data_IF_699750829724
#
_entry.id   IF_699750829724
#
_cell.length_a   1.000
_cell.length_b   1.000
_cell.length_c   1.000
_cell.angle_alpha   90.00
_cell.angle_beta   90.00
_cell.angle_gamma   90.00
#
_symmetry.space_group_name_H-M   'P 1'
#
loop_
_entity.id
_entity.type
_entity.pdbx_description
1 polymer ?
#
# COMPACT_ATOMS: atom_id res chain seq x y z
N UNK A 1 -41.29 91.65 -3.26
CA UNK A 1 -41.12 90.45 -2.31
C UNK A 1 -39.95 90.70 -1.39
N UNK A 2 -40.20 90.56 -0.46
CA UNK A 2 -39.10 90.29 0.26
C UNK A 2 -37.79 89.64 0.35
N UNK A 3 -36.53 90.46 0.00
CA UNK A 3 -35.19 89.99 -0.24
C UNK A 3 -34.77 88.78 1.04
N UNK A 4 -34.73 87.60 0.69
CA UNK A 4 -34.65 86.47 1.39
C UNK A 4 -33.60 86.65 2.11
N UNK A 5 -33.47 86.59 3.09
CA UNK A 5 -31.82 86.84 3.64
C UNK A 5 -30.24 86.07 3.64
N UNK A 6 -29.59 86.03 2.87
CA UNK A 6 -28.48 85.16 3.13
C UNK A 6 -28.61 83.61 3.57
N UNK A 7 -28.28 83.86 5.00
CA UNK A 7 -28.52 82.98 6.34
C UNK A 7 -29.86 81.90 5.81
N UNK A 8 -31.18 82.63 5.34
CA UNK A 8 -32.70 81.86 5.10
C UNK A 8 -32.26 80.77 3.57
N UNK A 9 -31.82 81.70 2.87
CA UNK A 9 -31.27 80.89 1.62
C UNK A 9 -30.61 79.89 1.87
N UNK A 10 -29.24 79.48 2.41
CA UNK A 10 -28.03 79.04 3.41
C UNK A 10 -29.30 77.58 4.03
N UNK A 11 -30.16 78.10 4.73
CA UNK A 11 -30.96 76.96 5.41
C UNK A 11 -31.96 76.06 4.15
N UNK A 12 -32.60 76.70 3.34
CA UNK A 12 -32.90 75.73 2.42
C UNK A 12 -32.53 74.96 1.83
N UNK A 13 -30.78 75.30 1.42
CA UNK A 13 -30.19 74.53 0.83
C UNK A 13 -29.27 73.69 1.77
N UNK A 14 -29.48 74.03 2.61
CA UNK A 14 -29.06 72.27 4.06
C UNK A 14 -30.35 71.83 4.28
N UNK A 15 -31.43 71.77 4.19
CA UNK A 15 -33.00 71.55 4.29
C UNK A 15 -32.78 70.60 3.13
N UNK A 16 -32.03 71.23 1.74
CA UNK A 16 -32.98 70.48 0.79
C UNK A 16 -32.25 69.09 0.00
N UNK A 17 -30.59 69.67 0.78
CA UNK A 17 -29.69 68.87 0.37
C UNK A 17 -29.97 67.65 1.51
N UNK A 18 -30.79 68.07 2.57
CA UNK A 18 -30.56 67.30 3.79
C UNK A 18 -32.01 65.81 3.10
N UNK A 19 -32.70 65.80 1.69
CA UNK A 19 -33.63 65.15 1.58
C UNK A 19 -35.29 65.28 1.91
N UNK A 20 -35.25 66.47 2.45
CA UNK A 20 -36.76 67.38 2.23
C UNK A 20 -37.10 67.62 1.66
N UNK A 21 -38.34 67.33 1.41
CA UNK A 21 -39.77 67.70 0.16
C UNK A 21 -39.60 69.58 0.38
N UNK A 22 -39.65 70.05 -0.50
CA UNK A 22 -40.20 71.62 -0.57
C UNK A 22 -41.11 71.96 0.29
N UNK A 23 -42.40 70.97 0.66
CA UNK A 23 -43.65 71.30 1.81
C UNK A 23 -42.95 71.29 2.92
N UNK A 24 -42.01 70.51 3.34
CA UNK A 24 -41.62 70.48 4.86
C UNK A 24 -40.25 71.40 4.94
N UNK A 25 -39.46 71.98 4.07
CA UNK A 25 -38.74 72.95 3.99
C UNK A 25 -39.15 74.37 4.23
N UNK A 26 -40.72 74.55 3.51
CA UNK A 26 -41.06 75.65 3.52
C UNK A 26 -41.61 75.98 5.02
N UNK A 27 -42.71 74.81 5.25
CA UNK A 27 -43.11 74.45 6.50
C UNK A 27 -41.94 74.79 7.69
N UNK A 28 -41.03 74.68 7.85
CA UNK A 28 -39.84 74.33 8.44
C UNK A 28 -39.15 75.78 8.85
N UNK A 29 -39.06 76.49 7.69
CA UNK A 29 -37.92 77.57 7.58
C UNK A 29 -39.43 78.97 7.34
N UNK A 30 -40.44 78.63 7.22
CA UNK A 30 -41.66 80.14 7.20
C UNK A 30 -41.43 80.81 5.88
N UNK A 31 -41.44 80.24 5.03
CA UNK A 31 -41.29 80.65 3.45
C UNK A 31 -41.84 80.21 2.41
N UNK A 32 -42.42 80.53 1.34
CA UNK A 32 -43.47 79.95 0.59
C UNK A 32 -42.85 78.65 -0.53
N UNK A 33 -43.50 78.20 -1.10
CA UNK A 33 -42.87 76.67 -1.44
C UNK A 33 -42.50 77.05 -2.89
N UNK A 34 -43.17 78.25 -3.51
CA UNK A 34 -42.46 79.28 -4.65
C UNK A 34 -40.76 79.36 -4.31
N UNK A 35 -40.71 80.34 -2.96
CA UNK A 35 -39.49 80.42 -2.75
C UNK A 35 -38.59 79.62 -2.42
N UNK A 36 -38.88 78.25 -2.34
CA UNK A 36 -37.96 77.22 -1.57
C UNK A 36 -37.63 76.58 -3.48
N UNK A 37 -38.68 76.66 -4.31
CA UNK A 37 -38.02 76.48 -5.91
C UNK A 37 -37.25 77.37 -6.13
N UNK A 38 -37.25 78.50 -6.25
CA UNK A 38 -36.40 79.57 -6.82
C UNK A 38 -35.00 79.38 -5.97
N UNK A 39 -35.14 79.03 -4.66
CA UNK A 39 -33.80 78.93 -4.50
C UNK A 39 -33.04 77.86 -4.63
N UNK A 40 -33.77 76.82 -4.65
CA UNK A 40 -33.45 75.38 -5.25
C UNK A 40 -32.44 75.34 -7.30
N UNK A 41 -33.75 76.39 -7.79
CA UNK A 41 -33.20 76.38 -8.93
C UNK A 41 -31.66 77.68 -9.19
N UNK A 42 -31.84 78.38 -8.53
CA UNK A 42 -30.55 79.37 -8.45
C UNK A 42 -29.50 78.00 -7.63
N UNK A 43 -29.65 77.51 -7.02
CA UNK A 43 -28.57 76.42 -6.39
C UNK A 43 -28.23 75.58 -7.29
N UNK A 44 -28.89 74.65 -8.64
CA UNK A 44 -28.80 74.16 -9.27
C UNK A 44 -27.97 75.18 -10.69
N UNK A 45 -28.45 75.91 -10.81
CA UNK A 45 -27.72 76.86 -12.04
C UNK A 45 -26.37 77.27 -11.27
N UNK A 46 -25.82 77.30 -10.28
CA UNK A 46 -24.28 77.61 -9.73
C UNK A 46 -24.45 78.98 -9.47
N UNK A 47 -25.52 79.59 -9.09
CA UNK A 47 -25.42 80.83 -8.57
C UNK A 47 -25.08 81.01 -6.96
N UNK A 48 -24.86 79.93 -6.45
CA UNK A 48 -23.89 79.77 -5.54
C UNK A 48 -22.61 79.89 -5.47
N UNK A 49 -21.49 80.46 -5.43
CA UNK A 49 -20.02 80.09 -5.93
C UNK A 49 -19.49 78.89 -5.27
N UNK A 50 -20.61 78.65 -4.34
CA UNK A 50 -19.12 77.40 -3.97
C UNK A 50 -20.09 76.05 -4.08
N UNK A 51 -20.96 76.25 -5.27
CA UNK A 51 -21.83 75.06 -6.09
C UNK A 51 -21.56 75.24 -7.49
N UNK A 52 -21.17 76.46 -7.89
CA UNK A 52 -20.76 76.38 -9.28
C UNK A 52 -20.75 75.27 -10.46
N UNK A 53 -19.67 74.56 -9.80
CA UNK A 53 -18.93 73.25 -10.64
C UNK A 53 -19.95 71.97 -10.36
N UNK A 54 -20.90 71.67 -9.41
CA UNK A 54 -21.51 70.44 -9.08
C UNK A 54 -22.69 70.77 -9.19
N UNK A 55 -23.40 71.45 -9.93
CA UNK A 55 -24.70 71.40 -9.93
C UNK A 55 -25.34 70.18 -10.34
N UNK A 56 -24.68 69.70 -11.72
CA UNK A 56 -25.05 68.11 -11.80
C UNK A 56 -25.14 67.04 -10.50
N UNK A 57 -24.34 67.34 -9.96
CA UNK A 57 -23.83 66.53 -8.74
C UNK A 57 -25.08 66.44 -7.54
N UNK A 58 -25.47 68.13 -7.23
CA UNK A 58 -26.82 68.47 -6.46
C UNK A 58 -27.58 67.65 -6.37
N UNK A 59 -28.44 66.77 -7.57
CA UNK A 59 -29.13 66.43 -7.35
C UNK A 59 -29.37 64.83 -7.01
N UNK A 60 -27.98 63.90 -7.46
CA UNK A 60 -27.36 62.69 -6.87
C UNK A 60 -27.26 62.97 -5.27
N UNK A 61 -26.57 63.99 -4.70
CA UNK A 61 -26.03 64.13 -3.53
C UNK A 61 -27.53 63.86 -2.76
N UNK A 62 -28.47 64.93 -3.10
CA UNK A 62 -29.63 64.66 -2.67
C UNK A 62 -30.80 63.02 -2.30
N UNK A 63 -30.44 62.59 -3.97
CA UNK A 63 -30.50 61.20 -4.12
C UNK A 63 -30.16 60.49 -2.81
N UNK A 64 -28.77 60.19 -2.65
CA UNK A 64 -27.99 59.58 -1.50
C UNK A 64 -28.87 60.30 -0.45
N UNK A 65 -28.89 61.08 -0.21
CA UNK A 65 -29.35 61.76 1.43
C UNK A 65 -31.38 61.51 1.73
N UNK A 66 -31.56 61.16 0.34
CA UNK A 66 -32.95 60.30 0.77
C UNK A 66 -32.92 58.67 0.73
N UNK A 67 -32.04 57.75 0.20
CA UNK A 67 -31.71 57.29 0.01
C UNK A 67 -31.53 56.96 1.65
N UNK A 68 -30.41 57.39 2.32
CA UNK A 68 -30.03 57.27 3.73
C UNK A 68 -30.82 57.35 3.79
N UNK A 69 -31.27 58.21 4.51
CA UNK A 69 -33.01 58.63 5.20
C UNK A 69 -34.16 57.09 5.03
N UNK A 70 -34.01 56.61 4.04
CA UNK A 70 -35.09 55.46 3.40
C UNK A 70 -34.24 54.66 4.73
N UNK A 71 -32.99 54.47 4.11
CA UNK A 71 -32.08 53.10 5.30
C UNK A 71 -31.72 52.98 6.49
N UNK A 72 -32.52 54.37 7.23
CA UNK A 72 -31.84 55.01 8.33
C UNK A 72 -30.71 54.77 8.51
N UNK A 73 -29.74 55.18 7.62
CA UNK A 73 -28.13 54.95 7.63
C UNK A 73 -27.95 56.86 8.45
N UNK A 74 -26.51 57.00 9.13
CA UNK A 74 -26.47 58.39 9.02
C UNK A 74 -24.77 58.45 7.73
N UNK A 75 -24.32 59.79 7.94
CA UNK A 75 -23.07 59.93 6.22
C UNK A 75 -22.26 59.59 7.54
N UNK A 76 -22.10 58.73 8.40
CA UNK A 76 -20.78 58.29 8.94
C UNK A 76 -20.78 56.61 8.69
N UNK A 77 -22.36 56.27 9.06
CA UNK A 77 -21.90 54.69 8.82
C UNK A 77 -21.90 54.08 7.25
N UNK A 78 -22.41 55.48 6.11
CA UNK A 78 -21.92 55.42 4.88
C UNK A 78 -20.65 55.31 4.20
N UNK A 79 -19.76 55.93 5.24
CA UNK A 79 -18.54 56.00 5.36
C UNK A 79 -17.86 54.79 5.75
N UNK A 80 -18.35 54.61 6.83
CA UNK A 80 -17.81 53.35 7.54
C UNK A 80 -18.22 52.19 6.43
N UNK A 81 -19.30 52.02 6.02
CA UNK A 81 -19.54 51.10 4.94
C UNK A 81 -18.85 51.26 3.17
N UNK A 82 -18.46 52.44 3.34
CA UNK A 82 -17.78 52.76 1.99
C UNK A 82 -15.94 51.93 2.11
N UNK A 83 -15.96 51.95 3.45
CA UNK A 83 -14.72 51.67 3.68
C UNK A 83 -14.09 50.10 3.69
N UNK A 84 -15.58 49.60 4.61
CA UNK A 84 -15.48 48.02 4.18
C UNK A 84 -15.42 47.23 2.66
N UNK A 85 -16.59 48.53 1.98
CA UNK A 85 -16.79 47.99 0.81
C UNK A 85 -15.24 48.42 -0.40
N UNK A 86 -14.53 49.38 -0.14
CA UNK A 86 -13.32 49.33 -0.57
C UNK A 86 -12.32 48.18 -0.57
N UNK A 87 -12.94 47.73 0.86
CA UNK A 87 -11.63 46.68 1.31
C UNK A 87 -11.64 45.76 0.76
N UNK A 88 -12.84 44.93 0.72
CA UNK A 88 -14.09 43.69 -0.59
C UNK A 88 -12.97 44.31 -2.07
N UNK A 89 -13.70 45.25 -2.45
CA UNK A 89 -12.90 45.46 -3.57
C UNK A 89 -11.38 45.50 -3.80
N UNK A 90 -11.12 45.63 -3.08
CA UNK A 90 -9.25 45.85 -3.30
C UNK A 90 -8.63 43.83 -2.81
N UNK A 91 -9.40 43.25 -2.39
CA UNK A 91 -9.47 41.61 -2.29
C UNK A 91 -10.14 40.79 -3.18
N UNK A 92 -10.59 42.05 -4.69
CA UNK A 92 -10.83 41.56 -5.92
C UNK A 92 -12.31 40.65 -5.76
N UNK A 93 -13.40 40.88 -4.77
CA UNK A 93 -14.64 39.96 -4.55
C UNK A 93 -15.58 40.83 -4.87
N UNK A 94 -16.60 40.57 -5.45
CA UNK A 94 -17.91 41.30 -6.19
C UNK A 94 -18.58 41.22 -5.48
N UNK A 95 -19.15 42.80 -5.34
CA UNK A 95 -19.84 43.57 -3.90
C UNK A 95 -21.59 42.43 -4.51
N UNK A 96 -21.40 41.57 -5.47
CA UNK A 96 -22.99 40.65 -5.50
C UNK A 96 -22.60 39.08 -4.47
N UNK A 97 -21.29 38.70 -4.40
CA UNK A 97 -20.93 37.88 -3.48
C UNK A 97 -21.71 37.84 -2.21
N UNK A 98 -21.66 39.33 -1.21
CA UNK A 98 -21.70 39.42 0.20
C UNK A 98 -22.61 38.96 0.40
N UNK A 99 -24.13 39.13 -0.56
CA UNK A 99 -24.86 38.03 0.03
C UNK A 99 -25.09 36.69 0.34
N UNK A 100 -23.45 35.99 0.41
CA UNK A 100 -23.12 34.87 0.77
C UNK A 100 -22.30 34.88 1.72
N UNK A 101 -21.46 35.86 2.30
CA UNK A 101 -20.99 36.07 3.28
C UNK A 101 -21.71 35.56 4.80
N UNK A 102 -22.79 36.31 4.66
CA UNK A 102 -23.72 35.70 6.17
C UNK A 102 -23.64 34.11 6.57
N UNK A 103 -23.70 33.71 5.05
CA UNK A 103 -23.66 32.11 5.51
C UNK A 103 -22.22 31.65 6.31
N UNK A 104 -21.43 32.06 4.85
CA UNK A 104 -19.92 31.94 5.57
C UNK A 104 -19.44 32.08 7.38
N UNK A 105 -20.35 33.34 7.79
CA UNK A 105 -19.83 34.40 9.12
C UNK A 105 -20.88 33.41 10.12
N UNK A 106 -21.99 32.52 9.83
CA UNK A 106 -22.58 31.87 10.11
C UNK A 106 -21.95 30.58 10.65
N UNK A 107 -21.39 29.94 10.05
CA UNK A 107 -20.86 29.22 10.16
C UNK A 107 -19.40 29.07 11.43
N UNK A 108 -19.20 30.57 12.03
CA UNK A 108 -17.82 30.86 12.46
C UNK A 108 -18.84 31.37 13.35
N UNK A 109 -19.30 30.47 14.91
CA UNK A 109 -20.29 30.47 16.44
C UNK A 109 -19.41 31.34 17.28
N UNK A 110 -18.45 31.41 17.35
CA UNK A 110 -17.76 32.04 18.48
C UNK A 110 -16.23 32.65 18.01
N UNK A 111 -15.16 33.36 19.05
CA UNK A 111 -13.89 33.84 18.24
C UNK A 111 -12.98 33.02 17.86
N UNK A 112 -13.39 31.53 18.72
CA UNK A 112 -11.54 30.65 18.23
C UNK A 112 -12.03 30.07 16.76
N UNK A 113 -13.61 30.09 16.37
CA UNK A 113 -14.10 29.47 15.38
C UNK A 113 -13.41 30.46 14.13
N UNK A 114 -13.45 31.70 14.44
CA UNK A 114 -12.84 32.92 13.51
C UNK A 114 -11.76 33.12 13.64
N UNK A 115 -10.83 32.61 14.67
CA UNK A 115 -9.24 32.64 14.38
C UNK A 115 -8.89 31.01 13.41
N UNK A 116 -9.95 30.06 13.83
CA UNK A 116 -9.35 28.84 13.14
C UNK A 116 -10.00 28.96 11.28
N UNK A 117 -10.81 29.98 11.39
CA UNK A 117 -11.10 30.38 9.86
C UNK A 117 -9.70 31.13 9.16
N UNK A 118 -9.31 32.14 10.09
CA UNK A 118 -8.49 32.80 9.51
C UNK A 118 -6.98 32.28 9.31
N UNK A 119 -6.91 31.15 10.14
CA UNK A 119 -5.60 30.39 10.21
C UNK A 119 -6.12 29.74 8.74
N UNK A 120 -7.16 28.85 8.41
CA UNK A 120 -7.56 27.73 7.67
C UNK A 120 -7.00 29.17 6.09
N UNK A 121 -7.10 29.82 6.29
CA UNK A 121 -6.96 30.75 4.85
C UNK A 121 -5.35 30.82 4.77
N UNK A 122 -4.54 31.24 5.74
CA UNK A 122 -3.08 31.43 5.77
C UNK A 122 -2.62 30.27 5.52
N UNK A 123 -2.96 29.00 5.65
CA UNK A 123 -2.85 27.72 5.47
C UNK A 123 -2.87 27.16 4.13
N UNK A 124 -4.22 27.53 4.00
CA UNK A 124 -4.38 26.72 2.04
C UNK A 124 -3.30 28.22 1.23
N UNK A 125 -3.26 29.01 1.93
CA UNK A 125 -2.32 29.99 1.08
C UNK A 125 -0.85 29.70 0.94
N UNK A 126 -0.33 29.19 2.20
CA UNK A 126 0.83 28.38 2.40
C UNK A 126 0.95 27.17 1.52
N UNK A 127 0.15 26.12 1.42
CA UNK A 127 -0.20 25.21 0.51
C UNK A 127 -0.04 25.58 -0.93
N UNK A 128 -0.85 26.87 -1.14
CA UNK A 128 -0.49 27.20 -2.64
C UNK A 128 0.71 27.67 -3.09
N UNK A 129 1.14 28.21 -2.00
CA UNK A 129 3.20 28.75 -2.06
C UNK A 129 4.42 28.32 -2.29
N UNK A 130 3.29 26.31 -1.76
CA UNK A 130 4.65 26.11 -1.18
C UNK A 130 4.29 24.64 -2.40
N UNK A 131 3.05 24.20 -3.42
CA UNK A 131 2.55 23.26 -4.37
C UNK A 131 2.81 24.20 -5.47
N UNK A 132 2.98 25.35 -5.57
CA UNK A 132 2.85 26.23 -6.89
C UNK A 132 1.37 25.65 -7.95
N UNK A 133 0.47 25.17 -7.32
CA UNK A 133 -0.96 25.00 -7.55
C UNK A 133 -1.70 25.94 -7.71
N UNK A 134 -2.88 25.99 -8.50
CA UNK A 134 -3.84 27.10 -8.11
C UNK A 134 -5.09 26.16 -7.00
N UNK A 135 -5.79 27.19 -6.13
CA UNK A 135 -6.95 27.07 -5.29
C UNK A 135 -7.27 25.85 -6.05
N UNK A 136 -7.89 25.56 -7.21
CA UNK A 136 -9.13 25.10 -8.35
C UNK A 136 -8.02 23.65 -8.37
N UNK A 137 -6.68 23.62 -8.90
CA UNK A 137 -5.63 22.39 -8.76
C UNK A 137 -5.80 21.78 -7.50
N UNK A 138 -5.64 22.43 -6.67
CA UNK A 138 -5.75 22.16 -5.42
C UNK A 138 -6.85 21.24 -4.68
N UNK A 139 -8.30 21.85 -4.91
CA UNK A 139 -8.95 21.34 -4.78
C UNK A 139 -9.33 20.03 -5.57
N UNK A 140 -8.79 19.64 -6.85
CA UNK A 140 -9.12 18.70 -7.78
C UNK A 140 -7.87 17.57 -7.40
N UNK A 141 -7.32 18.27 -6.66
CA UNK A 141 -5.90 17.22 -6.38
C UNK A 141 -6.36 16.23 -4.91
N UNK A 142 -7.68 16.98 -4.01
CA UNK A 142 -7.92 16.83 -2.70
C UNK A 142 -8.80 15.48 -3.27
N UNK A 143 -10.15 15.70 -4.47
CA UNK A 143 -10.80 15.13 -4.95
C UNK A 143 -10.02 13.66 -5.60
N UNK A 144 -8.66 13.65 -5.85
CA UNK A 144 -7.80 12.72 -7.01
C UNK A 144 -7.64 11.80 -5.65
N UNK A 145 -7.28 12.30 -4.41
CA UNK A 145 -6.06 11.74 -3.37
C UNK A 145 -7.44 10.91 -2.61
N UNK A 146 -8.99 11.57 -2.29
CA UNK A 146 -10.01 10.92 -1.88
C UNK A 146 -10.46 9.65 -2.87
N UNK A 147 -10.43 10.14 -4.10
CA UNK A 147 -10.72 9.21 -4.70
C UNK A 147 -9.46 7.62 -4.67
N UNK A 148 -8.32 7.93 -4.53
CA UNK A 148 -7.23 6.97 -4.88
C UNK A 148 -7.26 6.60 -2.97
N UNK A 149 -7.46 7.06 -2.03
CA UNK A 149 -7.99 6.87 -1.05
C UNK A 149 -8.99 5.55 -0.65
N UNK A 150 -9.70 5.84 -1.53
CA UNK A 150 -10.97 4.56 -1.71
C UNK A 150 -10.76 3.59 -2.18
N UNK A 151 -10.14 4.12 -3.12
CA UNK A 151 -9.23 2.89 -4.25
C UNK A 151 -8.40 1.94 -3.66
N UNK A 152 -7.82 2.33 -2.76
CA UNK A 152 -6.77 1.60 -1.91
C UNK A 152 -7.29 0.84 -0.64
N UNK A 153 -8.63 1.50 0.04
CA UNK A 153 -9.49 0.90 0.94
C UNK A 153 -9.37 -0.98 0.75
N UNK A 154 -9.86 -0.92 -0.59
CA UNK A 154 -9.88 -2.66 -0.43
C UNK A 154 -8.54 -3.20 -1.37
N UNK A 155 -7.81 -2.80 -1.25
CA UNK A 155 -6.27 -3.65 -1.32
C UNK A 155 -5.75 -3.50 0.35
N UNK A 156 -5.94 -2.47 0.92
CA UNK A 156 -5.88 -2.71 2.18
C UNK A 156 -6.36 -3.58 2.75
N UNK A 157 -7.90 -4.14 2.92
CA UNK A 157 -8.58 -5.15 3.35
C UNK A 157 -8.12 -6.67 2.56
N UNK A 158 -7.79 -6.81 1.10
CA UNK A 158 -7.27 -7.65 0.92
C UNK A 158 -5.44 -8.18 1.39
N UNK A 159 -4.91 -7.08 1.66
CA UNK A 159 -3.40 -7.36 2.35
C UNK A 159 -3.88 -7.90 3.70
N UNK A 160 -5.05 -7.47 4.73
CA UNK A 160 -5.16 -8.07 6.07
C UNK A 160 -5.49 -9.88 5.68
N UNK A 161 -6.34 -10.25 4.40
CA UNK A 161 -6.67 -11.51 4.84
C UNK A 161 -5.94 -12.21 3.41
N UNK A 162 -4.83 -11.37 2.97
CA UNK A 162 -3.65 -12.18 2.65
C UNK A 162 -2.25 -12.32 3.91
N UNK A 163 -2.46 -11.93 5.07
CA UNK A 163 -1.93 -11.83 5.93
C UNK A 163 -2.72 -12.67 6.95
N UNK A 164 -3.35 -12.99 7.19
CA UNK A 164 -4.02 -14.66 7.94
C UNK A 164 -4.15 -15.69 7.29
N UNK A 165 -4.21 -15.74 5.84
CA UNK A 165 -3.73 -16.96 4.88
C UNK A 165 -2.38 -17.25 5.25
N UNK A 166 -1.58 -16.86 5.14
CA UNK A 166 -0.14 -16.33 5.16
C UNK A 166 0.17 -17.49 6.92
N UNK A 167 -0.34 -16.76 7.27
CA UNK A 167 -0.25 -17.16 9.26
C UNK A 167 -1.02 -18.49 9.23
N UNK A 168 -2.31 -18.63 8.32
CA UNK A 168 -2.51 -20.10 8.90
C UNK A 168 -1.71 -21.31 7.55
N UNK A 169 -1.59 -20.22 6.32
CA UNK A 169 -0.42 -21.88 5.78
C UNK A 169 0.82 -21.91 6.82
N UNK A 170 1.33 -21.13 7.50
CA UNK A 170 2.73 -21.05 8.44
C UNK A 170 1.96 -22.11 9.37
N UNK A 171 0.97 -22.23 10.30
CA UNK A 171 0.71 -22.97 11.16
C UNK A 171 0.55 -24.73 10.29
N UNK A 172 0.02 -24.37 9.16
CA UNK A 172 0.08 -25.62 8.75
C UNK A 172 1.55 -26.22 8.27
N UNK A 173 2.27 -25.80 7.87
CA UNK A 173 3.38 -26.27 7.82
C UNK A 173 4.32 -27.01 9.07
N UNK A 174 4.20 -25.92 10.32
CA UNK A 174 4.53 -26.39 11.18
C UNK A 174 4.15 -27.29 11.55
N UNK A 175 2.60 -28.17 11.31
CA UNK A 175 1.98 -29.07 11.74
C UNK A 175 2.65 -30.50 10.64
N UNK A 176 2.52 -30.10 9.80
CA UNK A 176 3.80 -31.30 8.78
C UNK A 176 4.97 -31.57 8.96
N UNK A 177 5.57 -30.54 9.91
CA UNK A 177 7.00 -30.68 9.92
C UNK A 177 7.43 -31.60 11.09
N UNK A 178 6.45 -31.29 11.93
CA UNK A 178 6.39 -32.50 13.27
C UNK A 178 6.01 -33.54 13.23
N UNK A 179 4.79 -33.79 12.01
CA UNK A 179 4.11 -35.40 11.53
C UNK A 179 5.38 -35.47 10.61
N UNK A 180 6.09 -34.98 10.55
CA UNK A 180 7.40 -35.71 9.69
C UNK A 180 8.54 -36.07 10.36
N UNK A 181 8.99 -35.01 11.62
CA UNK A 181 9.80 -35.33 12.41
C UNK A 181 9.62 -36.62 13.32
N UNK A 182 7.88 -36.96 13.63
CA UNK A 182 7.34 -38.20 13.99
C UNK A 182 7.51 -39.77 13.24
N UNK A 183 7.70 -39.09 11.96
CA UNK A 183 7.66 -40.27 11.01
C UNK A 183 8.80 -40.75 10.74
N UNK A 184 10.02 -39.85 11.02
CA UNK A 184 11.75 -40.05 11.00
C UNK A 184 12.07 -40.84 12.25
N UNK A 185 11.50 -40.30 13.14
CA UNK A 185 11.56 -41.03 14.03
C UNK A 185 11.00 -42.49 14.28
N UNK A 186 10.21 -42.60 13.84
CA UNK A 186 9.37 -44.36 13.56
C UNK A 186 10.51 -45.19 12.69
N UNK A 187 10.76 -44.53 11.54
CA UNK A 187 11.74 -44.74 10.74
C UNK A 187 13.14 -45.82 11.56
N UNK A 188 13.25 -44.76 12.18
CA UNK A 188 14.53 -44.76 12.74
C UNK A 188 14.77 -46.05 13.83
N UNK A 189 13.07 -45.92 14.36
CA UNK A 189 13.06 -47.16 15.66
C UNK A 189 12.70 -48.73 14.55
N UNK A 190 11.70 -48.38 13.56
CA UNK A 190 12.03 -49.96 13.08
C UNK A 190 12.88 -50.42 11.92
N UNK A 191 13.97 -49.39 11.21
CA UNK A 191 15.65 -49.69 10.84
C UNK A 191 15.89 -50.66 11.62
N UNK A 192 16.18 -50.54 12.78
CA UNK A 192 17.03 -52.14 13.74
C UNK A 192 16.35 -53.11 13.36
N UNK A 193 14.94 -53.22 13.60
CA UNK A 193 13.87 -54.41 13.90
C UNK A 193 13.65 -55.13 12.41
N UNK A 194 14.04 -54.11 11.58
CA UNK A 194 14.07 -55.00 9.98
C UNK A 194 15.26 -55.73 10.05
N UNK A 195 16.65 -55.01 10.59
CA UNK A 195 18.26 -56.15 10.58
C UNK A 195 17.68 -57.10 11.51
N UNK A 196 17.25 -56.74 12.95
CA UNK A 196 17.07 -58.28 13.31
C UNK A 196 16.18 -59.23 13.01
N UNK A 197 15.23 -58.75 12.02
CA UNK A 197 14.31 -59.83 11.69
C UNK A 197 15.09 -60.29 10.81
N UNK A 198 15.76 -59.66 9.66
CA UNK A 198 16.75 -60.58 8.73
C UNK A 198 17.93 -61.23 8.76
N UNK A 199 18.69 -61.15 9.97
CA UNK A 199 19.30 -61.96 10.80
C UNK A 199 18.87 -63.00 11.20
N UNK A 200 17.26 -63.25 11.92
CA UNK A 200 16.74 -64.42 12.17
C UNK A 200 16.21 -65.09 11.04
N UNK A 201 16.07 -64.67 9.81
CA UNK A 201 15.33 -64.63 8.78
C UNK A 201 16.69 -66.03 8.16
N UNK A 202 17.48 -65.36 8.22
CA UNK A 202 18.97 -65.84 7.68
C UNK A 202 19.53 -67.08 8.63
N UNK A 203 19.42 -67.09 9.93
CA UNK A 203 19.85 -68.21 10.87
C UNK A 203 18.86 -69.54 10.57
N UNK A 204 17.63 -68.80 10.80
CA UNK A 204 16.82 -70.03 10.32
C UNK A 204 16.50 -70.52 9.20
N UNK A 205 17.10 -69.97 7.77
CA UNK A 205 17.57 -70.72 6.74
C UNK A 205 18.57 -71.16 6.73
N UNK A 206 20.07 -71.19 7.46
CA UNK A 206 21.18 -71.94 7.80
C UNK A 206 20.33 -73.44 8.38
N UNK A 207 19.43 -73.56 9.73
CA UNK A 207 19.28 -74.00 10.31
C UNK A 207 18.35 -74.91 9.38
N UNK A 208 17.32 -74.70 8.58
CA UNK A 208 16.55 -75.73 7.79
C UNK A 208 17.82 -76.15 6.83
N UNK A 209 18.55 -75.65 5.90
CA UNK A 209 19.78 -76.38 5.41
C UNK A 209 20.57 -77.17 6.17
N UNK A 210 20.79 -77.22 7.24
CA UNK A 210 21.67 -78.46 8.41
C UNK A 210 20.72 -79.35 8.57
N UNK A 211 19.30 -79.14 8.64
CA UNK A 211 18.22 -80.44 9.05
C UNK A 211 17.70 -80.78 7.86
N UNK A 212 17.90 -80.15 6.60
CA UNK A 212 18.12 -80.90 5.58
C UNK A 212 18.23 -82.53 5.31
N UNK A 213 20.08 -82.33 5.50
CA UNK A 213 20.26 -83.56 5.14
C UNK A 213 20.16 -84.47 6.59
N UNK A 214 20.00 -84.42 7.55
CA UNK A 214 19.71 -84.78 8.61
C UNK A 214 18.24 -85.76 8.12
N UNK A 215 17.54 -84.94 7.59
CA UNK A 215 16.20 -85.93 7.22
C UNK A 215 16.12 -86.78 6.13
N UNK A 216 17.09 -86.27 5.27
CA UNK A 216 17.17 -87.25 4.01
C UNK A 216 17.86 -88.13 4.91
N UNK A 217 19.20 -88.00 5.62
CA UNK A 217 19.72 -89.49 6.13
C UNK A 217 19.08 -90.06 7.11
N UNK A 218 17.86 -89.85 7.73
CA UNK A 218 16.94 -90.46 8.64
C UNK A 218 15.74 -91.51 7.56
N UNK A 219 15.45 -90.80 6.31
CA UNK A 219 14.43 -91.54 5.40
C UNK A 219 15.60 -92.42 4.51
N UNK A 220 16.68 -92.28 4.24
CA UNK A 220 17.41 -93.12 3.92
C UNK A 220 17.94 -94.19 4.77
N UNK A 221 18.26 -94.20 5.99
CA UNK A 221 17.82 -95.21 7.22
C UNK A 221 16.63 -95.90 7.27
N UNK A 222 15.34 -95.51 7.63
CA UNK A 222 14.02 -95.48 7.08
C UNK A 222 14.08 -96.27 6.01
N UNK A 223 14.28 -96.31 5.06
CA UNK A 223 14.35 -96.87 3.60
C UNK A 223 15.16 -98.32 3.51
N UNK A 224 16.05 -98.19 4.05
CA UNK A 224 17.14 -99.34 4.42
C UNK A 224 16.82 -100.22 5.64
N UNK A 225 16.13 -99.47 6.37
CA UNK A 225 15.58 -100.73 7.43
C UNK A 225 14.15 -101.23 7.05
N UNK A 226 13.80 -100.79 6.29
CA UNK A 226 12.30 -101.12 5.68
C UNK A 226 12.58 -102.54 4.44
N UNK A 227 13.59 -101.89 4.26
CA UNK A 227 14.77 -102.94 3.10
C UNK A 227 15.45 -104.22 4.02
N UNK A 228 16.01 -103.74 4.91
CA UNK A 228 16.25 -105.31 5.84
C UNK A 228 15.17 -105.64 6.50
N UNK A 229 13.74 -105.42 6.99
CA UNK A 229 12.57 -105.75 7.19
C UNK A 229 11.96 -106.74 6.16
N UNK A 230 12.41 -106.30 4.85
CA UNK A 230 11.80 -106.89 3.96
C UNK A 230 12.83 -108.27 3.50
N UNK A 231 14.38 -107.99 3.56
CA UNK A 231 14.95 -108.92 3.27
C UNK A 231 14.83 -109.73 4.59
N UNK A 232 14.39 -110.04 5.85
CA UNK A 232 14.14 -110.92 6.81
C UNK A 232 13.10 -111.81 6.67
N UNK A 233 11.97 -111.18 6.07
CA UNK A 233 10.81 -111.22 5.29
C UNK A 233 11.66 -112.57 4.04
N UNK A 234 12.28 -111.89 3.06
CA UNK A 234 12.79 -112.81 2.10
C UNK A 234 13.47 -113.98 2.48
N UNK A 235 14.46 -113.95 4.11
CA UNK A 235 15.51 -114.81 4.33
C UNK A 235 14.76 -115.81 5.24
N UNK A 236 13.27 -116.20 5.30
CA UNK A 236 12.46 -116.35 5.72
C UNK A 236 12.22 -116.34 7.66
N UNK A 237 12.27 -115.62 7.97
CA UNK A 237 12.57 -115.06 9.43
C UNK A 237 10.68 -114.18 9.49
N UNK A 238 9.57 -115.12 9.09
CA UNK A 238 8.47 -114.00 9.18
C UNK A 238 7.97 -113.99 10.55
N UNK A 239 7.22 -113.31 11.35
CA UNK A 239 6.48 -113.61 12.87
C UNK A 239 5.94 -114.94 13.24
N UNK A 240 5.93 -115.97 12.42
CA UNK A 240 6.75 -117.25 12.33
C UNK A 240 7.33 -117.86 13.26
N UNK A 241 8.43 -117.39 12.72
CA UNK A 241 10.24 -117.72 12.92
C UNK A 241 10.29 -117.15 14.13
N UNK A 242 9.51 -115.53 14.83
CA UNK A 242 9.75 -115.14 16.02
C UNK A 242 9.22 -115.96 17.01
N UNK A 243 8.17 -117.00 16.74
CA UNK A 243 7.32 -117.65 17.66
C UNK A 243 8.22 -118.92 17.64
N UNK A 244 9.01 -119.28 16.71
CA UNK A 244 10.15 -120.52 16.87
C UNK A 244 11.07 -120.03 17.67
N UNK A 245 11.55 -118.79 17.89
CA UNK A 245 12.80 -118.40 18.92
C UNK A 245 12.52 -118.60 19.86
N UNK A 246 10.85 -118.51 20.04
CA UNK A 246 10.47 -118.13 21.71
C UNK A 246 10.25 -119.74 22.18
N UNK A 247 10.09 -121.03 21.12
CA UNK A 247 9.95 -122.21 21.39
C UNK A 247 11.49 -122.61 21.77
N UNK A 248 12.40 -122.16 20.59
CA UNK A 248 13.85 -122.16 21.10
C UNK A 248 14.37 -121.84 22.71
N UNK A 249 13.69 -120.60 23.57
CA UNK A 249 14.05 -120.08 24.62
C UNK A 249 13.22 -121.11 25.53
N UNK A 250 12.18 -122.20 24.98
CA UNK A 250 11.40 -123.00 26.15
C UNK A 250 12.74 -124.26 25.64
N UNK A 251 13.58 -124.63 24.82
CA UNK A 251 13.99 -125.54 24.74
C UNK A 251 15.41 -125.69 25.77
N UNK A 252 16.00 -123.84 25.87
CA UNK A 252 17.32 -123.75 26.08
C UNK A 252 16.53 -123.58 27.96
N UNK A 253 15.75 -122.62 28.09
CA UNK A 253 15.45 -123.42 29.85
C UNK A 253 15.30 -124.55 30.12
N UNK A 254 14.62 -125.38 29.23
CA UNK A 254 14.40 -126.68 29.87
C UNK A 254 15.88 -127.48 29.97
N UNK A 255 16.84 -126.91 28.95
CA UNK A 255 18.26 -127.57 29.11
C UNK A 255 18.81 -126.89 30.42
N UNK A 256 18.78 -126.16 30.54
CA UNK A 256 19.29 -125.26 32.33
C UNK A 256 18.55 -125.57 32.94
N UNK A 257 17.65 -126.17 33.29
CA UNK A 257 16.39 -126.05 34.48
C UNK A 257 16.67 -125.06 34.84
N UNK A 258 15.83 -124.27 34.03
CA UNK A 258 15.61 -122.78 34.80
C UNK A 258 13.72 -122.85 34.02
N UNK A 259 13.02 -122.34 34.62
CA UNK A 259 11.44 -122.49 34.65
C UNK A 259 11.79 -121.22 33.41
N UNK A 260 10.81 -121.29 31.87
CA UNK A 260 10.45 -120.80 30.99
C UNK A 260 9.75 -119.31 31.24
N UNK A 261 9.49 -119.39 32.46
CA UNK A 261 8.53 -118.02 33.00
C UNK A 261 9.79 -117.40 33.69
N UNK A 262 10.90 -117.83 33.80
CA UNK A 262 11.94 -116.77 34.57
C UNK A 262 12.83 -116.97 33.88
N UNK A 263 12.89 -117.34 32.95
CA UNK A 263 14.50 -116.91 32.20
C UNK A 263 13.46 -115.85 31.08
N UNK A 264 12.34 -116.16 30.63
CA UNK A 264 11.22 -114.76 30.12
C UNK A 264 11.44 -113.74 30.82
N UNK A 265 11.22 -114.01 32.67
CA UNK A 265 11.08 -112.39 33.37
C UNK A 265 12.55 -111.95 33.47
N UNK A 266 13.54 -112.87 33.16
CA UNK A 266 14.90 -112.69 33.53
C UNK A 266 15.12 -111.46 31.92
N UNK A 267 14.95 -111.86 31.34
CA UNK A 267 15.16 -111.14 29.85
C UNK A 267 13.95 -110.07 29.83
N UNK A 268 12.58 -110.00 30.15
CA UNK A 268 11.66 -109.06 31.02
C UNK A 268 12.38 -108.05 31.51
N UNK A 269 13.53 -108.31 32.77
CA UNK A 269 13.63 -107.55 33.51
C UNK A 269 15.25 -106.67 33.45
N UNK A 270 16.07 -107.37 32.33
CA UNK A 270 17.15 -106.71 31.70
C UNK A 270 16.69 -105.64 30.50
N UNK A 271 15.75 -106.22 29.74
CA UNK A 271 14.98 -104.99 28.92
C UNK A 271 14.36 -103.97 29.47
N UNK A 272 13.76 -104.25 30.60
CA UNK A 272 13.03 -103.29 31.55
C UNK A 272 13.70 -102.60 32.73
N UNK A 273 15.37 -103.02 32.88
CA UNK A 273 16.49 -102.28 33.49
C UNK A 273 16.91 -101.28 32.00
N UNK A 274 16.77 -101.71 30.85
CA UNK A 274 17.50 -101.21 29.55
C UNK A 274 16.48 -100.02 29.64
N UNK A 275 15.55 -100.35 29.32
CA UNK A 275 14.13 -98.96 29.52
C UNK A 275 14.27 -97.93 30.81
N UNK A 276 14.34 -98.25 31.83
CA UNK A 276 14.16 -97.65 32.92
C UNK A 276 15.89 -96.81 33.11
N UNK A 277 16.95 -97.98 32.74
CA UNK A 277 18.33 -96.67 32.58
C UNK A 277 18.59 -96.16 31.45
N UNK A 278 18.22 -96.20 30.37
CA UNK A 278 18.02 -95.59 29.40
C UNK A 278 16.98 -93.95 29.36
N UNK A 279 16.02 -94.34 30.46
CA UNK A 279 15.20 -93.02 31.09
C UNK A 279 14.42 -92.93 29.25
N UNK A 280 13.78 -93.54 28.77
CA UNK A 280 13.60 -93.72 27.35
C UNK A 280 12.38 -93.28 27.52
N UNK A 281 11.03 -93.28 28.36
CA UNK A 281 9.71 -93.28 28.69
C UNK A 281 10.39 -91.66 29.04
N UNK A 282 10.49 -91.47 29.92
CA UNK A 282 11.20 -89.73 30.64
C UNK A 282 11.94 -89.00 28.91
N UNK A 283 12.63 -89.26 28.39
CA UNK A 283 12.63 -88.77 26.92
C UNK A 283 12.10 -88.68 26.20
N UNK A 284 10.97 -89.76 26.04
CA UNK A 284 9.98 -89.29 25.16
C UNK A 284 8.65 -88.12 25.11
N UNK A 285 8.73 -88.22 26.57
CA UNK A 285 7.99 -87.38 27.17
C UNK A 285 8.35 -85.92 27.11
N UNK A 286 9.79 -85.65 27.66
CA UNK A 286 10.49 -84.45 27.24
C UNK A 286 10.42 -84.08 25.83
N UNK A 287 10.53 -85.04 24.72
CA UNK A 287 10.52 -84.92 23.55
C UNK A 287 8.96 -84.10 22.61
N UNK A 288 7.82 -84.74 23.32
CA UNK A 288 6.99 -85.04 23.18
C UNK A 288 6.68 -83.17 23.40
N UNK A 289 6.72 -82.46 24.73
CA UNK A 289 6.98 -81.42 25.18
C UNK A 289 7.84 -80.31 24.55
N UNK A 290 8.43 -81.08 24.28
CA UNK A 290 9.51 -79.78 23.54
C UNK A 290 8.57 -79.71 21.77
N UNK A 291 8.68 -80.53 21.51
CA UNK A 291 7.53 -80.42 20.01
C UNK A 291 6.14 -79.92 19.77
N UNK A 292 5.18 -80.27 20.79
CA UNK A 292 3.92 -79.15 21.24
C UNK A 292 4.77 -77.82 21.62
N UNK A 293 5.29 -77.68 22.09
CA UNK A 293 6.22 -76.31 22.80
C UNK A 293 6.48 -75.88 21.14
N UNK A 294 6.97 -76.10 20.47
CA UNK A 294 7.49 -76.09 19.22
C UNK A 294 6.29 -75.61 18.58
N UNK A 295 5.42 -76.36 18.30
CA UNK A 295 3.89 -76.47 17.48
C UNK A 295 3.10 -75.02 17.95
N UNK A 296 3.21 -75.01 18.78
CA UNK A 296 2.07 -73.88 19.76
C UNK A 296 2.99 -72.63 19.67
N UNK A 297 4.67 -72.43 19.19
CA UNK A 297 5.17 -71.50 18.96
C UNK A 297 5.15 -70.87 17.32
N UNK A 298 5.13 -72.00 16.43
CA UNK A 298 5.01 -71.95 14.92
C UNK A 298 3.43 -71.52 14.96
N UNK A 299 2.35 -71.70 15.35
CA UNK A 299 1.33 -71.09 15.20
C UNK A 299 0.94 -69.90 15.87
N UNK A 300 1.62 -69.24 16.82
CA UNK A 300 1.72 -67.99 16.89
C UNK A 300 2.32 -67.17 16.28
N UNK A 301 3.44 -67.97 15.60
CA UNK A 301 4.35 -67.23 14.69
C UNK A 301 3.85 -66.51 12.95
N UNK A 302 3.10 -67.68 12.78
CA UNK A 302 1.91 -67.68 11.40
C UNK A 302 1.39 -66.78 11.87
N UNK A 303 0.13 -66.53 12.52
CA UNK A 303 -1.05 -65.55 13.02
C UNK A 303 0.05 -64.41 13.25
N UNK A 304 0.96 -63.79 13.72
CA UNK A 304 2.14 -62.96 13.66
C UNK A 304 2.02 -62.43 12.49
N UNK A 305 2.71 -63.52 11.38
CA UNK A 305 2.82 -63.45 10.13
C UNK A 305 1.76 -62.53 8.92
N UNK A 306 0.69 -63.47 9.59
CA UNK A 306 -0.75 -62.78 8.89
C UNK A 306 -1.06 -61.68 9.21
N UNK A 307 -1.25 -61.55 10.47
CA UNK A 307 -1.73 -59.97 10.86
C UNK A 307 -0.51 -58.72 10.38
N UNK A 308 0.92 -59.10 10.30
CA UNK A 308 1.68 -57.95 9.66
C UNK A 308 1.82 -58.22 7.90
N UNK A 309 0.97 -59.19 7.42
CA UNK A 309 0.87 -58.90 6.02
C UNK A 309 -0.67 -58.05 5.81
N UNK A 310 -1.88 -58.07 6.48
CA UNK A 310 -2.81 -57.38 6.38
C UNK A 310 -2.24 -55.73 6.90
N UNK A 311 -1.16 -55.38 8.07
CA UNK A 311 -0.95 -54.29 7.85
C UNK A 311 -0.29 -53.31 6.75
N UNK A 312 0.31 -54.62 6.29
CA UNK A 312 1.51 -54.15 4.86
C UNK A 312 0.12 -53.41 3.55
N UNK A 313 -0.94 -54.89 3.84
CA UNK A 313 -1.17 -54.34 2.62
C UNK A 313 -2.24 -52.98 2.76
N UNK A 314 -2.73 -52.74 3.86
CA UNK A 314 -3.39 -51.57 4.52
C UNK A 314 -2.11 -50.25 4.14
N UNK A 315 -1.33 -50.71 4.69
CA UNK A 315 -0.20 -49.48 3.72
C UNK A 315 -0.03 -48.84 2.69
N UNK A 316 0.31 -50.34 2.19
CA UNK A 316 -0.08 -50.24 0.55
C UNK A 316 -1.16 -49.49 -0.13
N UNK A 317 -1.63 -49.66 0.14
CA UNK A 317 -3.96 -48.91 0.08
C UNK A 317 -3.54 -47.59 -0.05
N UNK A 318 -3.16 -46.82 1.55
CA UNK A 318 -2.68 -45.84 2.02
C UNK A 318 -1.38 -45.13 1.20
N UNK A 319 -0.64 -45.38 0.57
CA UNK A 319 0.56 -45.67 -0.21
C UNK A 319 0.25 -44.13 -1.29
N UNK A 320 -1.03 -45.71 -2.18
CA UNK A 320 -1.71 -45.63 -3.26
C UNK A 320 -2.73 -43.90 -3.40
N UNK A 321 -3.20 -43.88 -2.33
CA UNK A 321 -4.59 -43.14 -2.10
C UNK A 321 -3.25 -41.96 -1.88
N UNK A 322 -2.16 -41.46 -1.19
CA UNK A 322 -1.37 -40.70 -0.93
C UNK A 322 -0.74 -40.34 -2.23
N UNK A 323 -0.14 -40.86 -3.31
CA UNK A 323 -0.18 -40.59 -4.34
C UNK A 323 -0.68 -40.30 -5.45
N UNK A 324 -2.41 -40.43 -5.42
CA UNK A 324 -2.59 -40.27 -6.35
C UNK A 324 -3.66 -38.44 -5.89
N UNK A 325 -3.71 -38.61 -4.38
CA UNK A 325 -3.90 -37.11 -3.90
C UNK A 325 -2.75 -36.12 -3.49
N UNK A 326 -1.72 -36.83 -3.89
CA UNK A 326 -0.26 -35.24 -4.19
C UNK A 326 -0.30 -34.97 -5.66
N UNK A 327 -0.75 -36.22 -6.54
CA UNK A 327 -1.49 -36.12 -7.98
C UNK A 327 -1.84 -34.87 -8.27
N UNK A 328 -2.90 -35.06 -7.64
CA UNK A 328 -4.52 -34.46 -7.90
C UNK A 328 -4.16 -32.91 -7.81
N UNK A 329 -3.22 -32.28 -6.90
CA UNK A 329 -3.24 -31.16 -6.09
C UNK A 329 -2.23 -30.50 -6.64
N UNK A 330 -0.94 -31.33 -7.19
CA UNK A 330 0.12 -31.06 -8.34
C UNK A 330 -0.83 -30.17 -9.91
N UNK A 331 -1.48 -31.52 -10.04
CA UNK A 331 -2.32 -30.59 -11.09
C UNK A 331 -3.83 -28.81 -11.12
N UNK A 332 -3.81 -29.53 -9.66
CA UNK A 332 -5.10 -28.01 -9.45
C UNK A 332 -3.69 -26.90 -9.21
N UNK A 333 -2.20 -27.06 -8.58
CA UNK A 333 -1.55 -25.83 -8.55
C UNK A 333 -1.36 -25.87 -9.73
N UNK A 334 -1.01 -26.55 -10.52
CA UNK A 334 -0.59 -26.03 -12.37
C UNK A 334 -1.32 -25.28 -12.67
N UNK A 335 -2.50 -25.96 -12.94
CA UNK A 335 -3.19 -25.09 -13.70
C UNK A 335 -3.58 -23.56 -13.08
N UNK A 336 -3.83 -23.19 -11.92
CA UNK A 336 -3.77 -21.82 -11.22
C UNK A 336 -2.59 -21.25 -11.34
N UNK A 337 -1.26 -21.86 -11.60
CA UNK A 337 -0.04 -21.29 -11.70
C UNK A 337 -0.22 -21.16 -13.52
N UNK A 338 -0.78 -21.35 -14.62
CA UNK A 338 -1.24 -21.42 -15.67
C UNK A 338 -1.90 -20.21 -16.39
N UNK A 339 -2.50 -20.05 -14.98
CA UNK A 339 -4.18 -18.67 -14.97
C UNK A 339 -3.27 -17.24 -14.72
N UNK A 340 -2.70 -17.67 -13.62
CA UNK A 340 -1.27 -16.42 -12.53
C UNK A 340 -0.64 -15.80 -13.53
N UNK A 341 0.17 -16.72 -14.16
CA UNK A 341 1.07 -16.62 -15.49
C UNK A 341 0.72 -14.75 -16.61
N UNK A 342 -0.27 -15.75 -17.17
CA UNK A 342 -0.65 -14.67 -18.58
C UNK A 342 -1.24 -13.35 -17.69
N UNK A 343 -2.31 -13.46 -16.85
CA UNK A 343 -2.51 -12.64 -15.90
C UNK A 343 -1.23 -11.37 -15.65
N UNK A 344 -0.50 -11.98 -14.39
CA UNK A 344 0.78 -11.43 -14.54
C UNK A 344 1.35 -10.80 -15.56
N UNK A 345 1.53 -11.37 -16.54
CA UNK A 345 2.45 -10.63 -17.90
C UNK A 345 1.56 -9.25 -18.53
N UNK A 346 0.50 -9.50 -18.68
CA UNK A 346 -0.38 -8.34 -18.76
C UNK A 346 -0.59 -7.40 -18.20
N UNK A 347 -0.53 -7.30 -16.82
CA UNK A 347 -0.78 -5.93 -16.13
C UNK A 347 0.97 -5.26 -15.76
N UNK A 348 2.41 -6.41 -16.11
CA UNK A 348 3.51 -6.04 -16.78
C UNK A 348 3.18 -5.43 -17.64
N UNK A 349 3.02 -5.90 -18.99
CA UNK A 349 2.73 -5.58 -20.12
C UNK A 349 1.88 -3.81 -20.17
N UNK A 350 0.86 -3.79 -19.69
CA UNK A 350 0.37 -2.29 -19.35
C UNK A 350 0.56 -1.58 -18.56
N UNK A 351 1.27 -1.98 -17.13
CA UNK A 351 2.16 -1.16 -16.78
C UNK A 351 3.35 -0.66 -17.34
N UNK A 352 3.98 -1.06 -18.39
CA UNK A 352 4.86 -0.82 -19.03
C UNK A 352 4.73 0.12 -20.09
N UNK A 353 3.45 0.28 -20.88
CA UNK A 353 2.86 0.88 -21.50
C UNK A 353 2.37 2.58 -20.66
N UNK A 354 1.47 1.94 -19.23
CA UNK A 354 1.36 3.66 -18.68
C UNK A 354 3.11 4.22 -18.58
N UNK A 355 3.67 3.67 -18.48
CA UNK A 355 5.26 4.18 -18.07
C UNK A 355 5.90 4.77 -19.04
N UNK A 356 5.67 4.01 -20.31
CA UNK A 356 6.55 5.20 -21.64
C UNK A 356 5.48 6.11 -21.88
N UNK A 357 3.87 5.62 -21.78
CA UNK A 357 3.39 7.42 -22.41
C UNK A 357 3.75 8.52 -21.38
N UNK A 358 3.86 7.97 -19.89
CA UNK A 358 4.25 8.93 -19.08
C UNK A 358 5.38 9.31 -18.84
N UNK A 359 6.55 8.89 -19.70
CA UNK A 359 7.58 9.12 -19.72
C UNK A 359 7.93 10.21 -21.12
N UNK A 360 7.32 9.88 -22.25
CA UNK A 360 6.68 10.49 -23.53
C UNK A 360 6.17 11.83 -22.93
N UNK A 361 5.12 12.01 -22.53
CA UNK A 361 4.45 13.32 -21.96
C UNK A 361 5.22 13.80 -20.75
N UNK A 362 5.92 13.67 -20.49
CA UNK A 362 7.09 14.35 -19.41
C UNK A 362 8.25 15.13 -20.15
N UNK A 363 8.87 14.35 -20.92
CA UNK A 363 9.52 14.52 -22.07
C UNK A 363 9.19 15.85 -22.94
N UNK A 364 7.74 15.73 -23.29
CA UNK A 364 7.29 17.03 -24.35
C UNK A 364 7.23 18.34 -23.10
N UNK A 365 6.84 18.18 -21.79
CA UNK A 365 6.92 19.00 -21.32
C UNK A 365 8.13 19.52 -20.43
N UNK A 366 9.37 18.92 -20.51
CA UNK A 366 10.32 19.30 -20.19
C UNK A 366 10.92 20.23 -21.44
N UNK A 367 10.51 19.99 -23.14
CA UNK A 367 11.35 20.41 -23.96
C UNK A 367 10.27 21.84 -23.88
N UNK A 368 8.94 21.74 -23.79
CA UNK A 368 8.25 23.42 -23.76
C UNK A 368 8.67 23.81 -22.57
N UNK A 369 8.71 23.25 -21.65
CA UNK A 369 9.37 24.24 -20.55
C UNK A 369 10.99 24.97 -20.92
N UNK A 370 11.84 24.52 -21.69
CA UNK A 370 13.37 24.21 -21.74
C UNK A 370 13.19 25.36 -22.76
N UNK A 371 12.23 25.54 -24.15
CA UNK A 371 11.44 26.62 -25.24
C UNK A 371 11.31 27.57 -24.44
N UNK A 372 10.29 27.52 -23.28
CA UNK A 372 9.61 29.07 -22.67
C UNK A 372 10.94 29.40 -22.36
N UNK A 373 11.71 29.11 -21.53
CA UNK A 373 12.70 29.20 -20.12
C UNK A 373 13.95 30.26 -21.39
N UNK A 374 14.28 29.29 -22.29
CA UNK A 374 15.00 30.09 -23.23
C UNK A 374 14.56 31.45 -24.26
N UNK A 375 13.19 31.31 -24.42
CA UNK A 375 12.28 32.91 -24.57
C UNK A 375 12.59 33.84 -23.97
N UNK A 376 12.30 33.45 -22.41
CA UNK A 376 12.73 34.11 -21.28
C UNK A 376 14.06 34.82 -21.22
N UNK A 377 14.66 33.85 -21.59
CA UNK A 377 16.09 33.94 -21.18
C UNK A 377 16.72 35.19 -22.43
N UNK A 378 16.24 35.28 -23.60
CA UNK A 378 16.43 35.91 -24.50
C UNK A 378 15.81 37.55 -24.37
N UNK A 379 14.62 37.44 -23.21
CA UNK A 379 13.96 38.59 -23.07
C UNK A 379 14.31 38.86 -21.99
N UNK A 380 15.28 38.30 -20.98
CA UNK A 380 16.50 39.06 -20.12
C UNK A 380 17.42 39.74 -20.65
N UNK A 381 18.08 38.87 -21.75
CA UNK A 381 18.73 39.34 -22.07
C UNK A 381 19.06 40.58 -22.86
N UNK A 382 18.13 41.18 -23.56
CA UNK A 382 17.68 41.93 -24.01
C UNK A 382 17.50 42.80 -23.27
N UNK A 383 16.69 43.04 -22.02
CA UNK A 383 16.33 43.81 -20.90
C UNK A 383 18.04 44.58 -20.31
N UNK A 384 18.68 43.19 -20.26
CA UNK A 384 20.06 43.42 -19.38
C UNK A 384 21.11 44.49 -20.74
N UNK A 385 20.86 44.16 -21.99
CA UNK A 385 21.19 45.00 -23.09
C UNK A 385 21.24 46.00 -22.75
N UNK A 386 19.77 46.85 -22.91
CA UNK A 386 19.05 48.28 -22.81
C UNK A 386 19.46 48.43 -21.25
N UNK A 387 19.92 47.82 -20.81
CA UNK A 387 20.04 48.56 -19.03
C UNK A 387 21.81 48.79 -18.90
N UNK A 388 22.49 48.06 -19.78
CA UNK A 388 24.31 48.42 -19.72
C UNK A 388 23.92 49.37 -20.75
N UNK A 389 22.99 49.51 -21.83
CA UNK A 389 23.20 50.63 -22.99
C UNK A 389 22.92 52.27 -22.04
N UNK A 390 21.70 52.21 -20.94
CA UNK A 390 21.36 52.91 -20.02
C UNK A 390 22.25 52.98 -18.91
N UNK A 391 23.75 52.57 -18.73
CA UNK A 391 24.57 52.53 -17.56
C UNK A 391 24.39 54.51 -17.08
N UNK A 392 24.25 55.10 -18.26
CA UNK A 392 24.00 56.36 -18.06
C UNK A 392 23.46 57.04 -16.89
N UNK A 393 22.14 56.53 -17.09
CA UNK A 393 20.73 56.69 -16.09
C UNK A 393 21.30 56.01 -14.75
N UNK A 394 21.91 55.66 -14.37
CA UNK A 394 22.59 54.64 -13.11
C UNK A 394 23.65 55.94 -12.81
N UNK A 395 24.70 56.50 -13.38
CA UNK A 395 24.98 58.16 -13.16
C UNK A 395 24.33 59.37 -12.86
N UNK A 396 23.22 59.41 -13.69
CA UNK A 396 22.58 60.52 -13.54
C UNK A 396 21.50 60.22 -12.13
N UNK A 397 21.15 59.28 -11.76
CA UNK A 397 20.64 59.26 -10.40
C UNK A 397 21.67 59.02 -9.23
N UNK A 398 22.93 58.85 -9.54
CA UNK A 398 24.03 59.47 -8.78
C UNK A 398 24.37 61.06 -8.52
N UNK A 399 24.32 61.24 -9.81
CA UNK A 399 24.27 62.80 -9.66
C UNK A 399 22.62 63.49 -9.15
N UNK A 400 21.60 63.02 -9.59
CA UNK A 400 20.45 64.02 -8.82
C UNK A 400 20.69 63.41 -7.22
N UNK A 401 21.23 62.58 -6.69
CA UNK A 401 21.25 62.29 -5.41
C UNK A 401 22.43 63.01 -4.80
N UNK A 402 22.75 63.75 -5.33
CA UNK A 402 24.22 64.49 -5.05
C UNK A 402 25.45 63.71 -4.31
N UNK A 403 25.45 62.39 -4.90
CA UNK A 403 26.66 62.06 -4.37
C UNK A 403 28.18 62.63 -5.26
N UNK A 404 29.12 62.79 -4.58
CA UNK A 404 30.30 63.68 -5.10
C UNK A 404 31.19 63.08 -6.17
N UNK A 405 31.08 61.80 -6.17
CA UNK A 405 31.75 60.70 -6.76
C UNK A 405 31.65 60.81 -8.42
N UNK A 406 30.99 61.77 -9.06
CA UNK A 406 31.14 61.99 -10.51
C UNK A 406 31.73 62.46 -10.69
N UNK A 407 32.94 62.13 -11.86
CA UNK A 407 34.37 63.12 -12.62
C UNK A 407 33.14 63.87 -13.11
N UNK A 408 33.42 65.09 -13.23
CA UNK A 408 32.52 66.34 -14.11
C UNK A 408 32.77 66.61 -14.85
N UNK A 409 33.54 65.47 -15.66
CA UNK A 409 33.52 65.19 -17.41
C UNK A 409 32.67 64.56 -17.22
N UNK A 410 32.16 63.48 -16.85
CA UNK A 410 30.65 62.73 -17.07
C UNK A 410 29.62 63.10 -16.59
N UNK A 411 29.76 64.08 -15.44
CA UNK A 411 28.40 64.90 -15.15
C UNK A 411 27.77 65.93 -17.10
N UNK A 412 29.14 66.11 -17.41
CA UNK A 412 28.93 67.08 -18.66
C UNK A 412 28.54 66.81 -19.68
N UNK A 413 28.56 65.26 -20.04
CA UNK A 413 27.94 64.19 -20.99
C UNK A 413 26.72 64.15 -20.56
N UNK A 414 26.61 63.66 -19.00
CA UNK A 414 25.18 63.14 -19.08
C UNK A 414 24.26 64.19 -19.03
N UNK A 415 24.55 65.73 -18.27
CA UNK A 415 23.78 66.67 -18.72
C UNK A 415 23.19 67.32 -20.58
N UNK A 416 24.25 66.89 -20.89
CA UNK A 416 24.33 67.22 -22.64
C UNK A 416 23.37 66.16 -23.09
N UNK A 417 23.67 64.96 -23.01
CA UNK A 417 22.75 63.91 -23.46
C UNK A 417 20.99 64.46 -23.22
N UNK A 418 20.41 64.70 -21.81
CA UNK A 418 19.40 64.76 -21.27
C UNK A 418 18.78 66.17 -21.74
N UNK A 419 19.73 67.03 -21.83
CA UNK A 419 19.19 68.40 -22.18
C UNK A 419 18.80 68.92 -23.81
N UNK A 420 20.00 67.62 -24.75
CA UNK A 420 19.76 67.82 -26.50
C UNK A 420 18.30 66.73 -26.41
N UNK A 421 18.22 65.94 -25.84
CA UNK A 421 16.64 64.79 -25.80
C UNK A 421 15.53 65.79 -25.53
N UNK A 422 15.75 66.63 -24.63
CA UNK A 422 14.83 67.36 -24.18
C UNK A 422 14.59 68.81 -25.24
N UNK A 423 15.57 69.22 -25.74
CA UNK A 423 15.21 69.79 -26.78
C UNK A 423 15.02 69.68 -28.46
N UNK A 424 15.39 68.07 -28.38
CA UNK A 424 14.64 67.57 -29.49
C UNK A 424 13.40 67.18 -29.78
N UNK A 425 12.62 66.86 -28.42
CA UNK A 425 11.47 66.55 -28.09
C UNK A 425 10.84 68.20 -28.18
N UNK A 426 10.99 69.51 -27.37
CA UNK A 426 10.21 70.47 -27.18
C UNK A 426 10.01 70.52 -28.77
N UNK A 427 11.43 70.72 -29.54
CA UNK A 427 11.12 70.78 -30.82
C UNK A 427 9.90 69.92 -31.47
N UNK A 428 9.84 69.08 -31.20
CA UNK A 428 8.22 67.91 -32.09
C UNK A 428 7.01 68.02 -31.29
N UNK A 429 7.58 69.22 -30.34
CA UNK A 429 5.77 69.46 -30.27
C UNK A 429 5.36 71.00 -30.19
N UNK A 430 4.99 70.95 -31.85
CA UNK A 430 4.92 72.19 -32.54
C UNK A 430 3.63 72.73 -31.71
N UNK A 431 3.14 72.65 -30.64
CA UNK A 431 1.83 72.68 -30.34
C UNK A 431 1.85 73.41 -29.12
N UNK A 432 2.44 73.54 -28.56
CA UNK A 432 3.18 74.20 -27.18
C UNK A 432 3.40 75.09 -27.41
N UNK A 433 2.78 76.61 -26.92
CA UNK A 433 3.32 78.05 -26.99
C UNK A 433 4.67 78.57 -25.96
N UNK A 434 5.80 77.49 -26.14
CA UNK A 434 6.73 77.83 -25.21
C UNK A 434 7.87 78.52 -26.58
N UNK A 435 7.87 78.96 -26.72
CA UNK A 435 8.27 79.41 -28.03
C UNK A 435 9.92 80.15 -27.30
N UNK A 436 9.92 80.29 -26.42
CA UNK A 436 11.12 80.49 -25.37
C UNK A 436 11.92 79.68 -25.03
N UNK A 437 11.19 78.50 -24.60
CA UNK A 437 12.01 77.33 -23.95
C UNK A 437 12.66 76.38 -24.38
N UNK A 438 12.98 76.13 -25.84
CA UNK A 438 14.25 75.58 -27.18
C UNK A 438 14.72 76.99 -27.03
N UNK A 439 14.95 77.81 -27.02
CA UNK A 439 16.06 78.71 -26.99
C UNK A 439 16.62 78.87 -25.75
N UNK A 440 16.07 78.91 -24.60
CA UNK A 440 16.88 78.46 -23.36
C UNK A 440 17.81 77.82 -23.29
N UNK A 441 17.01 75.78 -23.80
CA UNK A 441 17.72 74.89 -23.92
C UNK A 441 19.10 75.11 -24.39
N UNK A 442 18.90 75.51 -25.81
CA UNK A 442 20.06 75.32 -26.54
C UNK A 442 20.66 76.61 -26.19
N UNK A 443 20.92 77.38 -26.01
CA UNK A 443 21.93 78.16 -24.89
C UNK A 443 22.64 77.59 -23.90
N UNK A 444 21.69 76.67 -23.05
CA UNK A 444 22.74 75.63 -21.90
C UNK A 444 22.92 74.91 -22.19
N UNK A 445 22.69 74.19 -23.47
CA UNK A 445 23.58 73.34 -24.90
C UNK A 445 24.37 74.04 -24.45
N UNK A 446 25.20 74.95 -25.36
CA UNK A 446 26.33 75.52 -25.96
C UNK A 446 27.08 76.21 -24.95
N UNK A 447 26.26 76.36 -23.35
CA UNK A 447 27.52 76.62 -22.11
C UNK A 447 27.92 75.64 -21.43
N UNK A 448 26.82 74.39 -21.28
CA UNK A 448 27.48 73.27 -21.28
C UNK A 448 28.72 72.33 -22.08
N UNK A 449 28.38 73.14 -23.48
CA UNK A 449 29.72 72.30 -24.23
C UNK A 449 30.43 73.50 -24.35
N UNK A 450 30.70 74.40 -23.87
CA UNK A 450 31.97 75.23 -23.33
C UNK A 450 32.86 74.95 -21.94
N UNK A 451 31.88 74.40 -21.00
CA UNK A 451 32.06 74.07 -19.87
C UNK A 451 33.32 73.44 -19.45
N UNK A 452 34.66 73.85 -19.06
CA UNK A 452 36.16 72.64 -19.27
C UNK A 452 36.14 72.75 -17.72
N UNK A 453 35.93 70.89 -17.56
CA UNK A 453 36.25 70.55 -16.16
C UNK A 453 37.04 69.36 -16.66
#
# INVERSE_FOLDING_TARGET
MEKLTAKKKLTVVRQYLSGLSYDEIAARTGVSKGTVANVVADLKAGSFPEAADVGEHIELLRELSIDMKRSKLSPGQCATGLLLFSRISECGLDPADIDRWPMILKSVRNEDDAKEFVHLVYSIQEVQQRSDLSLEALDNKVHELERKATDLEPMSDKLKDCKKQLAELTKQREGLASAVAILEQKYELLTPRVKDLEKREEHLSRRITDIEPKAQKAETTLSAVKGEIQKLKDIGFTLRELAEFNEKLQVIAQHHVIEPSELKSRLLHELEALDKGLAMETLIQSRQQELDKTEQALIRTKKEIETVRVVVDVLKQEKMNLEASIKETREKVSREIAKIIPLAQDTIDKLGEELRRGNDEALVEVRRLRDEAMEVGKDVGRYEGILQSCEWLNELLTLVRGEENVEGKRVRIIALLVIRALYTWLKRQDSLSLTLLPLTVETLISELEQWKV
#
